data_IF_201520787767
#
_entry.id   IF_201520787767
#
_cell.length_a   1.000
_cell.length_b   1.000
_cell.length_c   1.000
_cell.angle_alpha   90.00
_cell.angle_beta   90.00
_cell.angle_gamma   90.00
#
_symmetry.space_group_name_H-M   'P 1'
#
loop_
_entity.id
_entity.type
_entity.pdbx_description
1 polymer ?
#
# COMPACT_ATOMS: atom_id res chain seq x y z
N UNK A 1 -5.89 -9.93 26.07
CA UNK A 1 -6.19 -10.22 25.01
C UNK A 1 -6.47 -8.44 24.70
N UNK A 2 -5.94 -8.08 24.12
CA UNK A 2 -6.33 -6.46 23.60
C UNK A 2 -7.24 -6.32 22.85
N UNK A 3 -8.18 -5.14 23.07
CA UNK A 3 -9.40 -5.34 22.28
C UNK A 3 -9.49 -4.58 21.27
N UNK A 4 -10.37 -4.58 20.51
CA UNK A 4 -10.31 -2.92 19.55
C UNK A 4 -10.87 -1.88 20.29
N UNK A 5 -11.59 -1.69 21.33
CA UNK A 5 -11.43 -0.60 22.17
C UNK A 5 -10.53 -0.04 22.55
N UNK A 6 -9.63 -1.10 23.29
CA UNK A 6 -8.41 -0.52 23.96
C UNK A 6 -7.59 0.27 22.85
N UNK A 7 -7.62 -0.53 21.37
CA UNK A 7 -6.71 0.04 20.70
C UNK A 7 -6.86 1.74 19.75
N UNK A 8 -8.38 1.49 19.67
CA UNK A 8 -8.67 2.52 19.44
C UNK A 8 -8.69 4.31 20.54
N UNK A 9 -8.71 4.04 21.67
CA UNK A 9 -8.82 4.43 22.85
C UNK A 9 -6.95 4.99 22.75
N UNK A 10 -5.90 4.25 22.41
CA UNK A 10 -4.92 4.13 22.89
C UNK A 10 -4.40 5.13 21.43
N UNK A 11 -4.61 4.56 20.60
CA UNK A 11 -4.34 5.23 19.30
C UNK A 11 -5.08 6.99 18.65
N UNK A 12 -6.13 6.83 19.24
CA UNK A 12 -6.64 8.39 19.21
C UNK A 12 -6.32 9.30 19.54
N UNK A 13 -5.47 9.08 20.66
CA UNK A 13 -4.60 10.00 21.55
C UNK A 13 -3.33 10.92 20.93
N UNK A 14 -2.65 9.91 19.81
CA UNK A 14 -1.47 10.06 18.85
C UNK A 14 -1.82 11.43 17.77
N UNK A 15 -1.95 12.33 18.14
CA UNK A 15 -1.84 13.33 17.35
C UNK A 15 -0.55 14.11 16.92
N UNK A 16 0.32 13.75 17.44
CA UNK A 16 2.15 14.04 16.63
C UNK A 16 2.65 12.75 15.81
N UNK A 17 1.93 11.91 16.03
CA UNK A 17 2.65 10.70 15.37
C UNK A 17 2.72 10.69 14.12
N UNK A 18 4.07 10.51 13.86
CA UNK A 18 4.59 11.02 12.41
C UNK A 18 4.98 9.69 11.49
N UNK A 19 5.75 8.30 12.33
CA UNK A 19 5.91 7.77 12.04
C UNK A 19 5.43 6.07 12.76
N UNK A 20 4.87 5.49 12.12
CA UNK A 20 4.49 4.33 13.60
C UNK A 20 5.17 2.66 12.12
N UNK A 21 5.49 1.88 13.19
CA UNK A 21 6.13 0.82 13.00
C UNK A 21 5.86 -0.21 13.61
N UNK A 22 4.87 -1.26 13.07
CA UNK A 22 4.34 -2.14 13.85
C UNK A 22 4.59 -3.98 13.10
N UNK A 23 5.39 -4.72 13.93
CA UNK A 23 5.60 -5.65 13.75
C UNK A 23 4.92 -7.19 14.25
N UNK A 24 5.02 -7.99 13.97
CA UNK A 24 4.06 -9.15 14.16
C UNK A 24 3.28 -9.48 14.61
N UNK A 25 2.32 -8.52 13.88
CA UNK A 25 0.64 -8.81 14.14
C UNK A 25 0.11 -9.94 13.35
N UNK A 26 0.13 -11.24 13.78
CA UNK A 26 -0.55 -12.60 13.54
C UNK A 26 -1.49 -12.68 14.82
N UNK A 27 -2.40 -13.69 14.60
CA UNK A 27 -3.10 -14.78 15.82
C UNK A 27 -3.62 -13.57 16.52
N UNK A 28 -4.73 -13.76 16.54
CA UNK A 28 -5.69 -12.38 17.40
C UNK A 28 -5.08 -11.04 17.81
N UNK A 29 -4.42 -10.69 16.77
CA UNK A 29 -4.35 -9.32 16.89
C UNK A 29 -5.38 -8.20 16.08
N UNK A 30 -5.86 -7.30 16.41
CA UNK A 30 -7.40 -6.61 16.30
C UNK A 30 -6.59 -5.68 15.20
N UNK A 31 -5.92 -6.33 14.11
CA UNK A 31 -5.46 -5.31 12.87
C UNK A 31 -7.09 -4.23 12.25
N UNK A 32 -8.20 -4.70 11.99
CA UNK A 32 -8.97 -3.69 11.73
C UNK A 32 -9.12 -2.42 12.47
N UNK A 33 -9.05 -2.42 13.78
CA UNK A 33 -9.15 -1.89 14.35
C UNK A 33 -8.20 -0.65 14.42
N UNK A 34 -6.97 -1.12 14.38
CA UNK A 34 -5.55 -0.63 14.44
C UNK A 34 -5.56 0.40 12.77
N UNK A 35 -5.96 -0.52 11.45
CA UNK A 35 -5.57 -0.08 10.56
C UNK A 35 -6.75 1.38 10.35
N UNK A 36 -8.28 1.29 11.34
CA UNK A 36 -8.90 2.35 11.62
C UNK A 36 -8.87 3.23 12.33
N UNK A 37 -8.04 3.09 12.98
CA UNK A 37 -7.58 4.20 14.21
C UNK A 37 -6.16 4.97 13.58
N UNK A 38 -5.20 4.12 12.73
CA UNK A 38 -4.42 4.93 12.50
C UNK A 38 -4.62 5.57 10.99
N UNK A 39 -5.80 5.32 10.31
CA UNK A 39 -6.61 6.27 8.83
C UNK A 39 -7.00 7.63 9.91
N UNK A 40 -6.88 7.64 10.88
CA UNK A 40 -7.11 9.03 11.52
C UNK A 40 -6.76 9.74 12.64
N UNK A 41 -5.26 9.14 12.45
CA UNK A 41 -4.31 10.03 13.23
C UNK A 41 -3.83 10.86 11.83
N UNK A 42 -3.73 12.57 12.38
CA UNK A 42 -3.39 13.44 11.25
C UNK A 42 -1.84 13.93 10.78
N UNK A 43 -1.37 13.33 11.75
CA UNK A 43 0.40 13.54 11.37
C UNK A 43 0.88 12.30 10.83
N UNK A 44 -0.03 11.30 10.68
CA UNK A 44 0.84 9.78 10.43
C UNK A 44 1.49 10.07 8.86
N UNK A 45 2.70 9.74 8.66
CA UNK A 45 3.00 10.16 7.62
C UNK A 45 3.95 8.73 7.10
N UNK A 46 4.55 8.00 7.88
CA UNK A 46 5.64 6.92 7.36
C UNK A 46 4.88 5.84 8.34
N UNK A 47 4.35 4.44 7.44
CA UNK A 47 3.84 3.43 7.95
C UNK A 47 4.86 2.50 7.59
N UNK A 48 5.31 1.80 8.31
CA UNK A 48 5.94 -0.15 8.16
C UNK A 48 5.12 -1.23 9.06
N UNK A 49 4.23 -2.28 8.45
CA UNK A 49 4.13 -3.20 9.03
C UNK A 49 4.40 -4.32 8.21
N UNK A 50 4.67 -5.44 9.41
CA UNK A 50 5.95 -6.57 9.10
C UNK A 50 4.91 -7.34 9.55
N UNK A 51 5.38 -8.65 9.02
CA UNK A 51 4.70 -9.54 9.49
C UNK A 51 3.21 -9.90 10.09
N UNK A 52 2.39 -8.92 9.00
CA UNK A 52 1.09 -8.60 9.31
C UNK A 52 0.13 -9.44 8.98
N UNK A 53 -0.95 -10.10 9.83
CA UNK A 53 -1.92 -11.18 8.28
C UNK A 53 -2.86 -10.24 8.19
N UNK A 54 -2.79 -9.39 7.17
CA UNK A 54 -3.58 -8.26 6.61
C UNK A 54 -4.65 -9.29 6.11
N UNK A 55 -6.11 -9.15 6.77
CA UNK A 55 -7.25 -10.35 6.81
C UNK A 55 -8.18 -9.52 5.24
N UNK A 56 -8.82 -10.66 4.72
CA UNK A 56 -9.81 -10.90 3.87
C UNK A 56 -10.67 -9.67 4.14
N UNK A 57 -10.88 -9.04 5.52
CA UNK A 57 -11.62 -8.00 5.73
C UNK A 57 -10.99 -6.47 5.89
N UNK A 58 -9.58 -6.10 5.45
CA UNK A 58 -8.98 -5.72 4.69
C UNK A 58 -9.01 -5.30 3.19
N UNK A 59 -8.89 -6.32 3.06
CA UNK A 59 -9.31 -6.38 1.24
C UNK A 59 -10.47 -6.29 0.74
N UNK A 60 -11.88 -6.72 1.70
CA UNK A 60 -13.18 -6.02 1.87
C UNK A 60 -13.12 -4.40 1.71
N UNK A 61 -12.29 -4.15 2.83
CA UNK A 61 -12.66 -2.49 3.63
C UNK A 61 -11.91 -1.45 1.94
N UNK A 62 -10.51 -1.71 1.45
CA UNK A 62 -10.36 -1.10 0.72
C UNK A 62 -10.86 -1.68 -1.05
N UNK A 63 -11.43 -2.83 -1.12
CA UNK A 63 -11.84 -3.28 -2.24
C UNK A 63 -13.31 -2.48 -2.27
N UNK A 64 -13.98 -1.90 -1.44
CA UNK A 64 -15.07 -0.82 -2.21
C UNK A 64 -14.96 0.42 -2.38
N UNK A 65 -13.08 0.66 -2.59
CA UNK A 65 -12.84 1.77 -2.79
C UNK A 65 -12.46 1.54 -4.78
N UNK A 66 -13.54 2.14 -5.50
CA UNK A 66 -13.68 2.16 -6.95
C UNK A 66 -14.70 2.49 -7.76
N UNK A 67 -14.83 3.58 -8.12
CA UNK A 67 -15.15 4.67 -9.04
C UNK A 67 -16.62 3.76 -9.90
N UNK A 68 -17.77 4.23 -9.71
CA UNK A 68 -18.70 3.80 -10.25
C UNK A 68 -19.92 4.82 -10.04
N UNK A 69 -20.61 5.23 -10.49
CA UNK A 69 -21.61 6.34 -9.98
C UNK A 69 -22.62 5.98 -8.81
N UNK A 70 -23.06 6.51 -8.05
CA UNK A 70 -23.84 7.44 -6.92
C UNK A 70 -25.38 6.27 -6.65
N UNK A 71 -25.67 6.15 -5.47
CA UNK A 71 -25.94 6.84 -4.29
C UNK A 71 -26.63 5.89 -2.94
N UNK A 72 -25.86 5.13 -2.18
CA UNK A 72 -26.53 4.86 -0.79
C UNK A 72 -25.86 4.90 0.34
N UNK A 73 -26.10 6.04 1.40
CA UNK A 73 -26.38 5.92 3.08
C UNK A 73 -25.24 4.45 3.66
N UNK A 74 -24.58 5.53 4.00
CA UNK A 74 -23.07 5.57 4.59
C UNK A 74 -21.91 5.49 4.18
N UNK A 75 -21.30 6.48 4.78
CA UNK A 75 -20.35 7.67 4.26
C UNK A 75 -18.43 6.84 4.91
N UNK A 76 -18.65 5.64 3.99
CA UNK A 76 -17.21 5.07 3.64
C UNK A 76 -16.17 5.96 3.13
N UNK A 77 -16.88 7.09 3.06
CA UNK A 77 -15.47 8.18 2.24
C UNK A 77 -14.51 8.38 3.07
N UNK A 78 -14.12 8.21 4.54
CA UNK A 78 -13.24 8.51 5.58
C UNK A 78 -12.18 7.93 5.54
N UNK A 79 -11.40 7.12 4.52
CA UNK A 79 -10.37 6.24 4.97
C UNK A 79 -9.16 6.94 3.50
N UNK A 80 -9.39 7.82 3.54
CA UNK A 80 -8.22 8.91 2.62
C UNK A 80 -7.50 8.99 3.76
N UNK A 81 -6.28 8.41 3.68
CA UNK A 81 -4.77 8.83 4.52
C UNK A 81 -4.00 9.59 3.43
N UNK A 82 -4.47 10.75 3.84
CA UNK A 82 -3.61 11.95 2.78
C UNK A 82 -2.66 11.99 3.25
N UNK A 83 -2.17 12.29 4.47
CA UNK A 83 -0.82 12.42 4.68
C UNK A 83 0.33 11.41 4.78
N UNK A 84 -0.33 9.96 3.90
CA UNK A 84 0.71 8.48 4.21
C UNK A 84 1.49 8.99 2.96
N UNK A 85 3.18 8.84 3.19
CA UNK A 85 3.68 9.36 1.76
C UNK A 85 4.55 8.40 1.89
N UNK A 86 4.91 7.62 2.68
CA UNK A 86 5.87 6.04 2.74
C UNK A 86 5.18 5.05 3.54
N UNK A 87 5.39 4.39 2.66
CA UNK A 87 5.15 2.73 2.78
C UNK A 87 5.61 1.59 2.72
N UNK A 88 5.93 1.11 3.91
CA UNK A 88 6.74 -0.30 3.42
C UNK A 88 5.72 -1.87 4.27
N UNK A 89 5.44 -2.29 3.02
CA UNK A 89 4.87 -3.85 3.86
C UNK A 89 6.26 -4.94 3.47
N UNK A 90 5.77 -6.13 4.17
CA UNK A 90 6.72 -7.15 4.38
C UNK A 90 5.85 -8.37 4.70
N UNK A 91 5.54 -9.08 4.30
CA UNK A 91 4.76 -10.53 3.75
C UNK A 91 3.41 -10.01 3.18
N UNK A 92 2.83 -9.44 2.51
CA UNK A 92 1.34 -9.01 1.87
C UNK A 92 1.27 -9.97 0.61
N UNK A 93 -0.03 -9.62 0.22
CA UNK A 93 -0.62 -10.10 -1.06
C UNK A 93 -0.59 -8.68 -1.76
N UNK A 94 -0.40 -8.90 -3.04
CA UNK A 94 -0.58 -7.95 -4.31
C UNK A 94 -1.78 -6.92 -4.28
N UNK A 95 -2.87 -7.84 -3.80
CA UNK A 95 -4.23 -6.60 -3.67
C UNK A 95 -3.98 -5.66 -2.36
N UNK A 96 -3.42 -6.23 -1.50
CA UNK A 96 -3.19 -5.11 -0.68
C UNK A 96 -2.64 -3.88 -0.99
N UNK A 97 -1.41 -4.13 -1.24
CA UNK A 97 -0.53 -2.92 -2.14
C UNK A 97 -1.10 -2.33 -3.43
N UNK A 98 -1.81 -3.08 -4.12
CA UNK A 98 -3.04 -2.35 -4.75
C UNK A 98 -3.82 -1.50 -4.49
N UNK A 99 -4.64 -2.15 -3.36
CA UNK A 99 -5.56 -1.04 -2.64
C UNK A 99 -5.30 0.07 -2.48
N UNK A 100 -4.51 -0.13 -1.31
CA UNK A 100 -3.69 1.33 -0.79
C UNK A 100 -2.99 2.33 -1.71
N UNK A 101 -2.40 1.72 -3.08
CA UNK A 101 -2.19 3.21 -4.29
C UNK A 101 -3.44 3.60 -4.64
N UNK A 102 -4.36 2.78 -4.88
CA UNK A 102 -5.75 3.56 -5.19
C UNK A 102 -5.91 3.96 -4.31
N UNK A 103 -6.17 4.47 -2.84
CA UNK A 103 -6.61 5.43 -2.07
C UNK A 103 -5.63 6.64 -1.19
N UNK A 104 -4.07 6.53 -1.56
CA UNK A 104 -2.90 7.12 -1.64
C UNK A 104 -2.18 7.88 -2.36
N UNK A 105 -2.87 8.43 -3.23
CA UNK A 105 -2.18 9.33 -4.71
C UNK A 105 -0.87 9.63 -3.69
N UNK A 106 -0.80 10.56 -2.81
CA UNK A 106 0.43 10.56 -2.45
C UNK A 106 1.32 10.46 -1.92
N UNK A 107 1.59 8.89 -2.32
CA UNK A 107 2.75 8.38 -1.67
C UNK A 107 4.06 8.61 -2.94
N UNK A 108 5.29 8.67 -2.15
CA UNK A 108 6.35 8.84 -2.32
C UNK A 108 7.31 8.02 -2.71
N UNK A 109 7.00 7.11 -1.90
CA UNK A 109 7.79 5.76 -1.21
C UNK A 109 7.13 4.32 -0.96
N UNK A 110 7.13 3.07 -2.13
CA UNK A 110 6.55 1.78 -1.83
C UNK A 110 7.70 0.95 -1.70
N UNK A 111 8.01 0.19 -0.90
CA UNK A 111 8.75 -0.95 -0.51
C UNK A 111 7.67 -2.14 0.24
N UNK A 112 7.46 -3.16 -1.13
CA UNK A 112 6.76 -4.17 -0.49
C UNK A 112 8.14 -5.34 -0.39
N UNK A 113 8.09 -6.19 0.68
CA UNK A 113 9.06 -6.84 0.61
C UNK A 113 8.61 -8.58 0.88
N UNK A 114 9.11 -9.15 -0.18
CA UNK A 114 7.83 -10.46 0.53
C UNK A 114 6.27 -10.21 0.04
N UNK A 115 6.09 -10.58 -1.52
CA UNK A 115 4.64 -10.83 -1.97
C UNK A 115 4.31 -11.64 -2.16
N UNK A 116 3.22 -12.36 -1.60
CA UNK A 116 3.17 -13.58 -1.81
C UNK A 116 2.76 -14.32 -2.80
N UNK A 117 1.65 -12.93 -3.63
CA UNK A 117 1.09 -13.28 -5.10
C UNK A 117 2.01 -13.38 -6.10
N UNK A 118 1.46 -14.07 -6.98
CA UNK A 118 2.70 -14.14 -8.09
C UNK A 118 2.49 -13.48 -8.90
N UNK A 119 1.18 -12.78 -9.05
CA UNK A 119 1.06 -11.31 -10.05
C UNK A 119 1.04 -9.70 -9.08
N UNK A 120 0.69 -9.13 -9.53
CA UNK A 120 0.42 -7.44 -9.23
C UNK A 120 0.05 -6.69 -10.33
N UNK A 121 -1.26 -5.96 -10.14
CA UNK A 121 -1.11 -5.13 -11.20
C UNK A 121 -0.80 -3.92 -10.84
N UNK A 122 -0.17 -2.96 -11.00
CA UNK A 122 0.16 -1.48 -11.37
C UNK A 122 -0.07 -0.50 -11.60
N UNK A 123 -1.68 -0.53 -12.37
CA UNK A 123 -2.59 0.18 -12.63
C UNK A 123 -3.00 1.52 -11.92
N UNK A 124 -2.90 1.17 -10.22
CA UNK A 124 -3.44 2.58 -9.45
C UNK A 124 -1.86 3.03 -9.30
N UNK A 125 -0.61 2.55 -9.35
CA UNK A 125 0.23 3.68 -9.15
C UNK A 125 0.06 4.32 -10.30
N UNK A 126 -0.85 4.74 -11.40
CA UNK A 126 -0.92 6.05 -12.28
C UNK A 126 -1.13 6.85 -11.58
N UNK A 127 -1.91 7.22 -10.40
CA UNK A 127 -2.20 8.30 -10.07
C UNK A 127 -1.32 8.58 -8.66
N UNK A 128 -0.17 8.00 -8.44
CA UNK A 128 1.06 7.80 -7.72
C UNK A 128 2.36 9.29 -8.23
N UNK A 129 1.62 10.21 -8.58
CA UNK A 129 2.50 11.47 -9.65
C UNK A 129 3.24 11.77 -8.72
N UNK A 130 3.48 11.34 -7.47
CA UNK A 130 4.69 11.41 -6.68
C UNK A 130 5.82 10.04 -5.97
N UNK A 131 5.65 9.46 -6.68
CA UNK A 131 6.23 8.27 -6.31
C UNK A 131 7.70 8.28 -6.96
N UNK A 132 8.84 8.50 -5.79
CA UNK A 132 10.07 8.67 -6.40
C UNK A 132 11.11 7.19 -6.22
N UNK A 133 10.12 6.45 -5.21
CA UNK A 133 11.02 5.00 -4.99
C UNK A 133 10.19 4.00 -5.21
N UNK A 134 10.06 2.82 -5.65
CA UNK A 134 9.06 1.34 -6.00
C UNK A 134 10.19 0.60 -5.81
N UNK A 135 9.79 -0.11 -4.59
CA UNK A 135 10.49 -1.71 -4.23
C UNK A 135 9.75 -2.80 -4.40
N UNK A 136 9.81 -3.76 -5.49
CA UNK A 136 8.91 -4.32 -5.13
C UNK A 136 9.79 -5.92 -5.35
N UNK A 137 9.25 -7.14 -4.56
CA UNK A 137 10.44 -8.05 -4.29
C UNK A 137 9.20 -9.56 -3.79
N UNK A 138 8.92 -10.56 -4.86
CA UNK A 138 8.42 -11.61 -4.50
C UNK A 138 8.82 -12.82 -4.14
N UNK A 139 8.31 -13.68 -3.38
CA UNK A 139 9.19 -14.76 -2.22
C UNK A 139 9.47 -15.87 -3.97
N UNK A 140 8.20 -16.20 -4.79
CA UNK A 140 7.87 -17.28 -5.50
C UNK A 140 7.95 -16.49 -7.22
N UNK A 141 8.24 -15.86 -7.22
CA UNK A 141 8.40 -15.26 -8.98
C UNK A 141 7.13 -13.77 -9.10
N UNK A 142 7.18 -12.99 -9.59
CA UNK A 142 6.51 -11.83 -9.77
C UNK A 142 6.09 -11.72 -11.07
N UNK A 143 4.85 -11.85 -11.63
CA UNK A 143 4.75 -11.17 -12.90
C UNK A 143 4.15 -9.74 -12.67
N UNK A 144 4.69 -8.63 -13.52
CA UNK A 144 3.91 -6.98 -13.19
C UNK A 144 3.33 -6.96 -14.62
N UNK A 145 1.91 -7.07 -14.18
CA UNK A 145 0.71 -7.11 -15.15
C UNK A 145 0.60 -4.85 -15.48
N UNK A 146 0.41 -5.22 -16.61
CA UNK A 146 0.92 -3.87 -17.46
C UNK A 146 1.63 -2.54 -17.17
N UNK A 147 2.89 -3.31 -17.13
CA UNK A 147 4.29 -2.39 -17.10
C UNK A 147 4.38 -1.16 -18.08
N UNK A 148 3.66 -0.80 -18.81
CA UNK A 148 3.61 0.90 -19.38
C UNK A 148 3.22 1.16 -18.39
N UNK A 149 3.03 1.71 -17.26
CA UNK A 149 1.82 1.95 -16.14
C UNK A 149 3.88 2.54 -15.30
N UNK A 150 5.09 2.20 -15.57
CA UNK A 150 5.81 2.52 -15.20
C UNK A 150 6.45 4.15 -15.70
N UNK A 151 5.29 4.01 -17.37
CA UNK A 151 5.74 5.72 -17.94
C UNK A 151 5.29 6.61 -17.16
N UNK A 152 4.01 6.79 -16.48
CA UNK A 152 3.62 7.60 -16.00
C UNK A 152 4.29 7.89 -14.76
N UNK A 153 5.08 7.46 -13.84
CA UNK A 153 5.58 7.68 -12.85
C UNK A 153 7.14 8.38 -13.18
N UNK A 154 6.67 9.77 -13.64
CA UNK A 154 7.79 10.48 -13.84
C UNK A 154 8.51 11.08 -12.52
N UNK A 155 8.80 11.01 -11.75
CA UNK A 155 9.43 11.58 -10.49
C UNK A 155 10.19 10.17 -9.68
N UNK A 156 10.00 8.75 -10.74
CA UNK A 156 10.58 7.90 -10.09
C UNK A 156 12.38 8.03 -10.77
N UNK A 157 13.05 7.76 -9.47
CA UNK A 157 14.52 7.88 -9.75
C UNK A 157 14.46 6.50 -9.52
N UNK A 158 14.39 5.71 -8.63
CA UNK A 158 14.42 4.63 -7.66
C UNK A 158 13.71 3.05 -7.91
N UNK A 159 14.00 2.78 -8.96
CA UNK A 159 13.06 1.35 -9.12
C UNK A 159 14.00 -0.34 -8.88
N UNK A 160 13.45 -0.85 -7.98
CA UNK A 160 14.16 -2.14 -7.50
C UNK A 160 13.18 -3.21 -7.57
N UNK A 161 13.33 -4.14 -8.68
CA UNK A 161 12.02 -5.61 -8.81
C UNK A 161 13.41 -6.54 -8.68
N UNK A 162 12.94 -7.39 -7.56
CA UNK A 162 13.09 -8.85 -7.40
C UNK A 162 12.43 -9.89 -7.60
N UNK A 163 12.86 -11.13 -8.51
CA UNK A 163 12.53 -12.45 -8.52
C UNK A 163 10.82 -11.95 -9.29
N UNK A 164 10.98 -11.21 -10.81
CA UNK A 164 10.33 -10.54 -11.47
C UNK A 164 10.27 -11.65 -12.84
N UNK A 165 9.19 -12.35 -13.34
CA UNK A 165 9.29 -12.97 -14.40
C UNK A 165 9.28 -12.38 -15.77
N UNK A 166 8.33 -11.77 -15.64
CA UNK A 166 8.60 -10.55 -17.12
C UNK A 166 9.66 -9.78 -16.98
N UNK A 167 10.40 -9.97 -16.54
CA UNK A 167 12.07 -8.73 -16.75
C UNK A 167 12.10 -8.50 -18.22
N UNK A 168 11.86 -8.79 -19.20
CA UNK A 168 12.42 -8.81 -20.61
C UNK A 168 11.22 -7.37 -20.41
N UNK A 169 10.44 -7.90 -20.73
CA UNK A 169 9.43 -6.58 -20.79
C UNK A 169 9.27 -5.43 -19.72
N UNK A 170 9.96 -5.09 -19.02
CA UNK A 170 10.70 -4.55 -18.13
C UNK A 170 11.59 -3.77 -18.50
N UNK A 171 12.39 -4.02 -19.10
CA UNK A 171 13.49 -3.72 -19.35
C UNK A 171 13.75 -2.65 -20.28
N UNK A 172 13.03 -3.22 -21.46
CA UNK A 172 12.30 -2.84 -22.80
C UNK A 172 11.64 -1.36 -22.51
N UNK A 173 11.19 -1.61 -21.18
CA UNK A 173 10.03 -0.28 -20.73
C UNK A 173 11.32 0.91 -20.28
N UNK A 174 12.18 0.41 -19.37
CA UNK A 174 13.10 1.15 -18.46
C UNK A 174 13.85 1.78 -19.61
N UNK A 175 13.96 1.20 -20.68
CA UNK A 175 14.80 2.16 -21.67
C UNK A 175 14.19 3.40 -22.22
N UNK A 176 13.26 3.07 -21.85
CA UNK A 176 12.44 4.13 -22.40
C UNK A 176 12.16 5.44 -21.39
N UNK A 177 12.30 5.05 -20.26
CA UNK A 177 12.17 6.17 -19.15
C UNK A 177 13.27 7.15 -19.37
N UNK A 178 13.03 8.06 -19.53
CA UNK A 178 13.93 9.05 -19.56
C UNK A 178 14.45 9.36 -18.21
N UNK A 179 13.54 9.31 -17.17
CA UNK A 179 13.96 10.36 -15.77
C UNK A 179 14.41 9.13 -14.76
N UNK A 180 14.86 7.97 -15.39
CA UNK A 180 15.61 6.89 -14.49
C UNK A 180 16.86 6.91 -15.03
#
# INVERSE_FOLDING_TARGET
>A
NVTDTHVMQGFSQLTKLTRLRLEKGKLDCPTNAIMQTISKLPSLNHLELINFDITKEFEAFVGKCSNISTPLLVPINAIQVNTLVKLVLCRCTSKVLEQIAAICPQLEYISARAIKSSQISLTNLRNCSNLTELKLRCLEGLEVEDVSILLNLNKLNRLSLTVVKNIVEVLELIGKMTQL
#
